data_IF_647648333965
#
_entry.id   IF_647648333965
#
_cell.length_a   1.000
_cell.length_b   1.000
_cell.length_c   1.000
_cell.angle_alpha   90.00
_cell.angle_beta   90.00
_cell.angle_gamma   90.00
#
_symmetry.space_group_name_H-M   'P 1'
#
loop_
_entity.id
_entity.type
_entity.pdbx_description
1 polymer ?
#
# COMPACT_ATOMS: atom_id res chain seq x y z
N UNK A 1 -61.34 1.28 -52.93
CA UNK A 1 -59.93 1.52 -52.55
C UNK A 1 -60.05 2.10 -51.21
N UNK A 2 -58.60 2.18 -50.26
CA UNK A 2 -58.39 2.32 -49.09
C UNK A 2 -58.68 1.45 -47.69
N UNK A 3 -57.52 0.62 -47.29
CA UNK A 3 -57.14 0.35 -45.64
C UNK A 3 -56.88 1.00 -44.52
N UNK A 4 -57.58 1.01 -43.88
CA UNK A 4 -57.09 1.50 -42.80
C UNK A 4 -56.08 0.54 -42.15
N UNK A 5 -54.52 0.62 -41.70
CA UNK A 5 -53.73 0.36 -40.92
C UNK A 5 -53.76 0.89 -39.62
N UNK A 6 -53.71 0.12 -38.16
CA UNK A 6 -53.40 0.18 -36.91
C UNK A 6 -51.72 1.24 -36.57
N UNK A 7 -51.72 1.98 -36.93
CA UNK A 7 -50.24 2.65 -35.95
C UNK A 7 -50.17 1.79 -34.57
N UNK A 8 -49.51 0.89 -34.38
CA UNK A 8 -48.88 0.23 -32.53
C UNK A 8 -47.76 1.44 -32.19
N UNK A 9 -47.88 2.23 -31.19
CA UNK A 9 -46.99 3.30 -30.79
C UNK A 9 -46.39 2.13 -29.70
N UNK A 10 -45.29 1.73 -30.12
CA UNK A 10 -44.23 0.80 -28.77
C UNK A 10 -43.86 2.03 -27.86
N UNK A 11 -44.58 2.69 -26.89
CA UNK A 11 -43.52 3.04 -25.69
C UNK A 11 -42.30 2.42 -25.40
N UNK A 12 -41.23 2.83 -25.66
CA UNK A 12 -40.37 1.98 -25.02
C UNK A 12 -39.98 3.20 -24.01
N UNK A 13 -40.30 2.36 -22.98
CA UNK A 13 -39.85 3.10 -21.51
C UNK A 13 -38.23 2.34 -21.43
N UNK A 14 -37.25 3.66 -22.03
CA UNK A 14 -36.36 4.00 -21.75
C UNK A 14 -35.49 3.47 -19.85
N UNK A 15 -35.59 2.90 -19.25
CA UNK A 15 -35.20 2.94 -17.90
C UNK A 15 -33.67 3.21 -17.99
N UNK A 16 -33.08 4.78 -17.92
CA UNK A 16 -32.09 4.76 -17.75
C UNK A 16 -31.44 4.48 -16.94
N UNK A 17 -30.38 3.95 -16.41
CA UNK A 17 -29.76 3.43 -15.33
C UNK A 17 -28.75 4.32 -15.04
N UNK A 18 -29.48 5.38 -14.06
CA UNK A 18 -28.88 6.66 -13.08
C UNK A 18 -27.65 5.60 -12.23
N UNK A 19 -26.64 5.20 -12.64
CA UNK A 19 -25.65 4.81 -11.16
C UNK A 19 -25.61 6.42 -10.99
N UNK A 20 -25.77 6.20 -9.60
CA UNK A 20 -26.19 7.06 -8.56
C UNK A 20 -24.77 8.19 -8.42
N UNK A 21 -24.84 9.44 -8.83
CA UNK A 21 -24.30 10.43 -8.74
C UNK A 21 -24.04 11.23 -7.43
N UNK A 22 -24.34 10.40 -6.70
CA UNK A 22 -24.55 10.83 -4.81
C UNK A 22 -23.33 9.84 -4.65
N UNK A 23 -23.10 8.70 -4.72
CA UNK A 23 -21.98 7.71 -4.70
C UNK A 23 -20.05 8.30 -5.05
N UNK A 24 -21.04 9.01 -6.40
CA UNK A 24 -19.24 9.12 -7.41
C UNK A 24 -19.20 10.53 -6.74
N UNK A 25 -20.00 11.60 -6.10
CA UNK A 25 -19.80 12.72 -5.48
C UNK A 25 -18.84 12.02 -4.07
N UNK A 26 -19.62 11.45 -3.19
CA UNK A 26 -19.13 10.46 -1.68
C UNK A 26 -17.63 10.26 -2.41
N UNK A 27 -17.40 9.39 -3.13
CA UNK A 27 -15.90 9.19 -3.88
C UNK A 27 -15.21 9.83 -3.79
N UNK A 28 -15.00 11.15 -4.66
CA UNK A 28 -14.17 12.26 -4.70
C UNK A 28 -14.41 13.00 -3.33
N UNK A 29 -15.13 12.84 -2.63
CA UNK A 29 -14.61 13.80 -1.53
C UNK A 29 -14.12 13.07 -0.73
N UNK A 30 -14.42 11.68 -0.20
CA UNK A 30 -13.07 10.74 0.14
C UNK A 30 -11.72 10.77 -0.40
N UNK A 31 -11.58 10.25 -1.72
CA UNK A 31 -10.45 10.94 -2.40
C UNK A 31 -9.44 12.30 -1.87
N UNK A 32 -10.43 13.42 -1.73
CA UNK A 32 -10.09 14.28 -1.68
C UNK A 32 -9.36 14.95 -0.03
N UNK A 33 -10.06 13.97 0.96
CA UNK A 33 -9.97 13.93 2.18
C UNK A 33 -8.37 12.98 2.28
N UNK A 34 -8.80 11.96 1.71
CA UNK A 34 -7.06 11.00 1.61
C UNK A 34 -5.86 11.85 1.12
N UNK A 35 -5.52 12.93 0.27
CA UNK A 35 -4.91 13.91 -0.54
C UNK A 35 -4.64 14.80 0.99
N UNK A 36 -5.22 15.73 1.30
CA UNK A 36 -5.54 16.23 2.43
C UNK A 36 -4.76 15.54 3.30
N UNK A 37 -4.97 14.85 4.29
CA UNK A 37 -4.38 13.52 4.87
C UNK A 37 -2.92 13.47 4.44
N UNK A 38 -3.13 13.19 3.20
CA UNK A 38 -1.17 12.36 2.47
C UNK A 38 -0.44 13.89 2.65
N UNK A 39 -1.03 14.73 2.41
CA UNK A 39 -0.21 16.28 2.71
C UNK A 39 0.20 16.85 3.93
N UNK A 40 -0.74 16.33 5.00
CA UNK A 40 -0.41 17.27 6.03
C UNK A 40 0.88 16.21 7.16
N UNK A 41 0.86 15.29 6.48
CA UNK A 41 2.07 14.15 6.83
C UNK A 41 3.59 14.84 6.60
N UNK A 42 4.80 15.13 7.80
CA UNK A 42 5.58 16.06 7.71
C UNK A 42 6.86 14.84 8.12
N UNK A 43 7.41 13.85 6.67
CA UNK A 43 8.84 13.13 7.19
C UNK A 43 10.35 13.56 7.58
N UNK A 44 10.75 13.19 8.17
CA UNK A 44 12.58 13.44 8.25
C UNK A 44 12.60 12.07 8.33
N UNK A 45 14.08 12.03 7.91
CA UNK A 45 15.09 11.00 8.15
C UNK A 45 16.26 11.50 9.11
N UNK A 46 15.92 11.22 10.41
CA UNK A 46 17.00 12.06 11.38
C UNK A 46 16.47 13.31 10.96
N UNK A 47 17.97 14.23 10.97
CA UNK A 47 17.40 15.64 11.09
C UNK A 47 17.57 16.33 9.70
N UNK A 48 17.54 15.04 8.28
CA UNK A 48 17.75 15.51 6.54
C UNK A 48 16.12 15.81 6.45
N UNK A 49 15.53 17.46 6.14
CA UNK A 49 14.89 17.26 5.66
C UNK A 49 14.07 16.97 3.85
N UNK A 50 14.88 16.56 3.67
CA UNK A 50 14.63 16.05 1.97
C UNK A 50 14.01 14.92 2.14
N UNK A 51 12.48 14.99 2.12
CA UNK A 51 11.73 13.47 2.04
C UNK A 51 10.41 14.33 0.76
N UNK A 52 10.24 13.63 0.13
CA UNK A 52 8.92 13.82 -1.32
C UNK A 52 7.96 12.68 -1.35
N UNK A 53 6.82 13.19 -1.05
CA UNK A 53 5.96 12.13 -1.56
C UNK A 53 6.17 12.16 -2.95
N UNK A 54 5.66 11.07 -3.55
CA UNK A 54 5.54 10.35 -4.61
C UNK A 54 4.41 10.74 -5.82
N UNK A 55 4.47 11.97 -6.27
CA UNK A 55 3.58 12.71 -6.76
C UNK A 55 2.22 12.97 -6.19
N UNK A 56 1.35 13.67 -6.54
CA UNK A 56 0.32 13.99 -6.22
C UNK A 56 -1.37 13.48 -5.65
N UNK A 57 -1.09 12.48 -6.40
CA UNK A 57 -2.47 11.43 -6.44
C UNK A 57 -1.61 10.38 -6.04
N UNK A 58 -2.65 9.38 -5.30
CA UNK A 58 -1.98 8.22 -4.56
C UNK A 58 -1.48 7.28 -5.92
N UNK A 59 -0.45 6.50 -5.30
CA UNK A 59 -0.34 5.33 -5.67
C UNK A 59 -1.08 4.47 -6.62
N UNK A 60 -2.22 4.22 -5.89
CA UNK A 60 -2.66 2.93 -5.58
C UNK A 60 -3.98 3.12 -4.45
N UNK A 61 -5.24 3.08 -5.18
CA UNK A 61 -6.47 3.21 -4.50
C UNK A 61 -7.37 1.55 -4.56
N UNK A 62 -7.95 1.13 -3.48
CA UNK A 62 -8.21 0.18 -3.43
C UNK A 62 -9.27 0.30 -2.38
N UNK A 63 -10.23 -1.21 -2.23
CA UNK A 63 -11.07 -1.12 -1.26
C UNK A 63 -11.40 -2.97 -0.55
N UNK A 64 -11.73 -3.05 0.26
CA UNK A 64 -11.86 -3.99 1.15
C UNK A 64 -13.27 -4.49 0.30
N UNK A 65 -13.89 -5.75 -0.15
CA UNK A 65 -15.34 -6.23 -0.40
C UNK A 65 -15.04 -6.95 1.05
N UNK A 66 -14.68 -7.73 1.04
CA UNK A 66 -14.86 -8.34 2.81
C UNK A 66 -14.77 -8.04 4.05
N UNK A 67 -13.58 -6.88 4.29
CA UNK A 67 -13.59 -6.85 5.55
C UNK A 67 -14.24 -5.12 5.66
N UNK A 68 -13.96 -4.34 6.08
CA UNK A 68 -14.28 -3.13 6.53
C UNK A 68 -14.11 -1.64 5.89
N UNK A 69 -12.95 -1.92 5.20
CA UNK A 69 -12.34 -0.71 4.93
C UNK A 69 -13.20 -0.85 2.79
N UNK A 70 -13.79 0.47 3.14
CA UNK A 70 -14.76 0.50 2.07
C UNK A 70 -13.82 1.90 1.01
N UNK A 71 -12.98 2.14 1.34
CA UNK A 71 -12.21 3.34 0.21
C UNK A 71 -10.73 3.15 0.78
N UNK A 72 -9.63 2.59 -0.31
CA UNK A 72 -8.26 3.13 0.22
C UNK A 72 -7.43 3.77 -0.21
N UNK A 73 -6.37 4.13 0.33
CA UNK A 73 -5.49 4.97 -1.00
C UNK A 73 -3.80 4.62 -0.09
N UNK A 74 -3.02 3.82 -1.23
CA UNK A 74 -1.70 3.95 -0.82
C UNK A 74 -0.75 5.11 -1.62
N UNK A 75 0.21 5.15 -0.42
CA UNK A 75 1.02 6.75 -0.89
C UNK A 75 2.64 5.84 -0.25
N UNK A 76 3.68 6.73 -0.85
CA UNK A 76 5.02 6.14 -1.10
C UNK A 76 5.91 8.19 -0.62
N UNK A 77 6.75 7.52 0.32
CA UNK A 77 7.58 9.06 0.27
C UNK A 77 8.82 8.24 -0.21
N UNK A 78 9.46 9.16 -0.71
CA UNK A 78 11.16 8.82 -1.31
C UNK A 78 12.43 9.76 -0.40
N UNK A 79 13.76 9.50 -0.27
CA UNK A 79 14.49 9.96 0.13
C UNK A 79 15.37 10.38 -1.66
N UNK A 80 15.76 11.68 -2.43
CA UNK A 80 16.38 11.20 -3.34
C UNK A 80 14.86 10.45 -4.26
N UNK A 81 14.98 9.10 -4.88
CA UNK A 81 14.00 8.63 -5.55
C UNK A 81 13.73 7.26 -4.73
N UNK A 82 14.43 7.30 -3.84
CA UNK A 82 13.91 5.41 -3.09
C UNK A 82 12.86 5.84 -2.38
N UNK A 83 11.93 4.80 -2.24
CA UNK A 83 11.14 4.63 -1.15
C UNK A 83 11.32 4.46 0.02
N UNK A 84 11.08 5.13 1.34
CA UNK A 84 11.38 4.89 1.97
C UNK A 84 10.56 4.91 3.69
N UNK A 85 9.22 5.34 3.24
CA UNK A 85 8.25 5.20 4.00
C UNK A 85 7.09 5.20 2.84
N UNK A 86 6.18 4.31 3.40
CA UNK A 86 4.51 4.17 2.88
C UNK A 86 3.65 4.31 3.78
N UNK A 87 2.62 5.10 3.46
CA UNK A 87 1.14 4.72 4.13
C UNK A 87 0.04 4.11 3.53
N UNK A 88 -0.46 3.58 4.23
CA UNK A 88 -2.23 3.53 3.53
C UNK A 88 -3.48 4.15 4.84
N UNK A 89 -3.79 5.00 3.70
CA UNK A 89 -4.81 5.75 4.36
C UNK A 89 -6.55 5.47 3.68
N UNK A 90 -7.15 5.43 4.57
CA UNK A 90 -8.43 4.42 4.37
C UNK A 90 -9.40 5.04 5.49
N UNK A 91 -10.83 4.62 4.85
CA UNK A 91 -12.00 5.06 5.63
C UNK A 91 -12.36 3.18 6.05
N UNK A 92 -12.72 2.95 7.52
CA UNK A 92 -13.37 1.89 8.28
C UNK A 92 -14.72 2.39 7.88
N UNK A 93 -15.63 1.13 7.87
CA UNK A 93 -16.98 1.78 7.78
C UNK A 93 -17.32 0.92 9.38
N UNK A 94 -16.88 0.34 10.18
CA UNK A 94 -16.83 0.10 11.38
C UNK A 94 -16.96 1.31 12.45
N UNK A 95 -17.85 1.51 13.22
CA UNK A 95 -18.31 2.44 14.43
C UNK A 95 -18.18 3.73 13.54
N UNK A 96 -19.14 4.15 12.24
CA UNK A 96 -19.35 5.28 11.82
C UNK A 96 -18.44 6.39 11.08
N UNK A 97 -17.50 5.30 10.29
CA UNK A 97 -16.76 6.42 9.25
C UNK A 97 -15.82 7.05 9.90
N UNK A 98 -14.34 5.79 10.30
CA UNK A 98 -13.39 6.46 10.84
C UNK A 98 -12.13 6.21 9.94
N UNK A 99 -11.80 7.50 10.02
CA UNK A 99 -10.16 7.69 9.02
C UNK A 99 -9.18 6.66 9.95
N UNK A 100 -8.25 6.17 8.94
CA UNK A 100 -7.07 5.14 9.77
C UNK A 100 -5.87 5.30 8.49
N UNK A 101 -4.55 5.36 9.17
CA UNK A 101 -3.44 5.72 9.18
C UNK A 101 -2.85 4.43 8.99
N UNK A 102 -2.13 3.54 8.33
CA UNK A 102 -1.29 2.68 8.62
C UNK A 102 -0.04 3.05 8.13
N UNK A 103 1.24 2.82 8.40
CA UNK A 103 2.06 3.53 8.18
C UNK A 103 3.52 2.62 8.36
N UNK A 104 4.73 2.82 7.14
CA UNK A 104 5.66 1.51 7.47
C UNK A 104 6.70 2.33 6.63
N UNK A 105 7.90 1.88 7.92
CA UNK A 105 9.38 2.08 7.46
C UNK A 105 10.14 1.24 6.40
N UNK A 106 10.75 1.79 5.41
CA UNK A 106 11.54 1.29 4.52
C UNK A 106 13.11 1.09 4.33
N UNK A 107 13.11 1.85 5.33
CA UNK A 107 14.75 2.17 5.70
C UNK A 107 14.96 1.56 6.84
N UNK A 108 16.39 1.52 6.98
CA UNK A 108 17.53 1.04 7.67
C UNK A 108 17.88 2.00 9.35
N UNK A 109 16.92 3.22 8.61
CA UNK A 109 17.43 4.43 9.78
C UNK A 109 15.97 4.59 10.17
N UNK A 110 16.50 5.45 11.78
CA UNK A 110 15.33 6.18 12.09
C UNK A 110 14.94 6.90 11.30
N UNK A 111 13.02 7.19 11.08
CA UNK A 111 12.32 8.23 10.47
C UNK A 111 11.59 9.05 12.43
N UNK A 112 11.36 10.29 11.25
CA UNK A 112 10.54 11.13 12.07
C UNK A 112 9.10 11.49 11.25
N UNK A 113 8.03 10.93 11.57
CA UNK A 113 6.72 11.39 11.12
C UNK A 113 5.82 11.98 11.76
N UNK A 114 5.23 13.35 11.43
CA UNK A 114 4.93 14.36 11.88
C UNK A 114 3.61 14.38 11.49
N UNK A 115 2.33 14.78 11.78
CA UNK A 115 1.02 14.99 11.32
C UNK A 115 0.42 15.86 12.18
N UNK A 116 -0.64 15.49 12.65
CA UNK A 116 -1.47 16.47 13.82
C UNK A 116 -0.45 16.97 14.81
N UNK A 117 -0.66 18.24 15.64
CA UNK A 117 0.09 18.77 17.11
C UNK A 117 -0.02 17.42 17.58
N UNK A 118 0.77 16.54 18.57
CA UNK A 118 0.59 15.49 19.34
C UNK A 118 0.72 14.31 19.19
N UNK A 119 0.50 14.20 17.64
CA UNK A 119 1.20 12.89 17.07
C UNK A 119 1.56 12.72 15.95
N UNK A 120 2.94 11.57 16.27
CA UNK A 120 4.17 11.62 15.89
C UNK A 120 3.91 10.00 15.91
N UNK A 121 4.82 9.64 14.51
CA UNK A 121 5.33 8.08 14.30
C UNK A 121 7.23 8.27 14.22
N UNK A 122 7.77 7.64 14.91
CA UNK A 122 9.10 7.68 15.39
C UNK A 122 9.81 6.31 15.36
N UNK A 123 9.56 5.17 14.08
CA UNK A 123 9.97 4.31 13.92
C UNK A 123 11.79 4.84 14.39
N UNK A 124 12.22 3.59 14.81
CA UNK A 124 13.78 3.74 15.51
C UNK A 124 14.05 2.51 13.97
N UNK A 125 15.49 2.65 14.00
CA UNK A 125 16.07 1.93 12.74
C UNK A 125 15.88 0.77 12.86
N UNK A 126 14.90 0.23 11.68
CA UNK A 126 15.09 -1.59 11.60
C UNK A 126 16.01 -1.71 10.79
N UNK A 127 16.58 -3.23 10.88
CA UNK A 127 17.24 -3.79 10.05
C UNK A 127 16.40 -4.94 9.42
N UNK A 128 16.15 -4.28 8.02
CA UNK A 128 14.83 -4.69 7.33
C UNK A 128 16.02 -6.28 6.54
N UNK A 129 15.03 -7.46 6.97
CA UNK A 129 15.28 -8.62 6.41
C UNK A 129 15.16 -8.48 4.28
N UNK A 130 16.82 -8.65 4.48
CA UNK A 130 16.66 -8.67 2.67
C UNK A 130 17.32 -9.91 2.39
N UNK A 131 16.50 -10.76 1.47
CA UNK A 131 16.72 -11.61 0.72
C UNK A 131 18.02 -11.39 -0.85
N UNK A 132 18.83 -11.91 -1.01
CA UNK A 132 19.61 -11.86 -1.93
C UNK A 132 19.08 -13.20 -2.41
N UNK A 133 19.27 -12.88 -4.04
CA UNK A 133 18.99 -13.44 -5.47
C UNK A 133 20.14 -13.50 -6.18
N UNK A 134 21.18 -14.21 -6.63
CA UNK A 134 22.25 -13.70 -7.68
C UNK A 134 22.06 -14.58 -8.99
N UNK A 135 20.48 -15.20 -8.98
CA UNK A 135 20.25 -15.91 -10.15
C UNK A 135 18.78 -15.32 -10.67
N UNK A 136 17.90 -15.32 -11.59
CA UNK A 136 18.78 -14.84 -12.51
C UNK A 136 19.64 -13.48 -12.67
N UNK A 137 20.57 -13.48 -13.08
CA UNK A 137 21.39 -12.64 -13.18
C UNK A 137 20.38 -10.71 -13.64
N UNK A 138 20.10 -10.47 -13.26
CA UNK A 138 19.94 -9.11 -13.75
C UNK A 138 19.47 -8.43 -15.24
N UNK A 139 18.80 -8.46 -15.73
CA UNK A 139 18.81 -8.23 -17.69
C UNK A 139 19.70 -6.94 -17.59
N UNK A 140 19.92 -6.73 -18.63
CA UNK A 140 20.14 -5.14 -19.54
C UNK A 140 19.13 -4.38 -19.96
N UNK A 141 18.53 -4.99 -20.22
CA UNK A 141 16.95 -3.55 -20.56
C UNK A 141 15.94 -3.96 -19.03
N UNK A 142 15.54 -2.37 -18.78
CA UNK A 142 14.52 -2.11 -18.22
C UNK A 142 13.28 -3.07 -18.08
N UNK A 143 12.87 -3.46 -19.58
CA UNK A 143 11.62 -4.24 -19.55
C UNK A 143 12.08 -5.88 -19.00
N UNK A 144 12.93 -6.33 -20.13
CA UNK A 144 13.45 -7.44 -19.16
C UNK A 144 13.91 -7.54 -17.57
N UNK A 145 14.47 -6.81 -17.05
CA UNK A 145 14.46 -6.69 -15.49
C UNK A 145 12.99 -6.61 -14.88
N UNK A 146 11.75 -5.98 -15.31
CA UNK A 146 10.59 -5.82 -15.02
C UNK A 146 9.87 -7.05 -15.32
N UNK A 147 10.40 -8.27 -15.93
CA UNK A 147 9.84 -9.50 -16.29
C UNK A 147 10.80 -10.65 -15.24
N UNK A 148 11.44 -10.02 -14.75
CA UNK A 148 12.60 -10.91 -14.05
C UNK A 148 11.95 -10.64 -12.82
N UNK A 149 11.41 -9.35 -12.27
CA UNK A 149 11.61 -8.71 -10.88
C UNK A 149 9.49 -9.92 -10.40
N UNK A 150 8.80 -9.67 -11.50
CA UNK A 150 7.86 -10.44 -11.64
C UNK A 150 7.92 -11.73 -11.29
N UNK A 151 8.65 -12.91 -12.24
CA UNK A 151 9.33 -14.37 -12.27
C UNK A 151 9.71 -14.48 -10.77
N UNK A 152 10.95 -13.41 -9.86
CA UNK A 152 11.84 -13.87 -8.72
C UNK A 152 9.93 -13.40 -7.33
N UNK A 153 9.17 -12.93 -7.84
CA UNK A 153 8.11 -12.77 -7.07
C UNK A 153 7.02 -13.35 -6.60
N UNK A 154 6.69 -14.24 -8.03
CA UNK A 154 5.99 -15.44 -8.41
C UNK A 154 6.42 -16.66 -7.72
N UNK A 155 7.68 -16.65 -7.08
CA UNK A 155 8.11 -17.80 -6.23
C UNK A 155 7.98 -17.46 -4.52
N UNK A 156 7.03 -16.64 -4.36
CA UNK A 156 6.54 -16.52 -2.82
C UNK A 156 5.13 -16.05 -3.00
N UNK A 157 4.73 -16.89 -1.76
CA UNK A 157 3.17 -17.02 -1.21
C UNK A 157 3.24 -15.80 0.14
N UNK A 158 2.06 -15.63 0.38
CA UNK A 158 2.09 -14.41 1.22
C UNK A 158 0.97 -14.82 1.84
N UNK A 159 0.83 -14.68 3.39
CA UNK A 159 -0.54 -15.17 4.11
C UNK A 159 -0.81 -14.30 5.04
N UNK A 160 -2.10 -14.02 5.48
CA UNK A 160 -2.58 -13.26 6.78
C UNK A 160 -3.30 -14.14 7.47
N UNK A 161 -3.27 -13.68 8.91
CA UNK A 161 -3.83 -14.92 9.83
C UNK A 161 -4.55 -13.67 10.48
N UNK A 162 -5.73 -13.78 10.75
CA UNK A 162 -6.80 -13.02 12.08
C UNK A 162 -7.80 -13.48 12.73
N UNK A 163 -8.69 -13.10 13.51
CA UNK A 163 -9.47 -13.71 14.20
C UNK A 163 -10.77 -14.69 13.09
N UNK A 164 -11.07 -13.62 11.77
CA UNK A 164 -11.47 -14.60 10.57
C UNK A 164 -10.92 -15.90 10.21
N UNK A 165 -9.54 -15.61 10.42
CA UNK A 165 -8.68 -17.16 9.71
C UNK A 165 -7.67 -17.08 9.04
N UNK A 166 -7.44 -17.77 8.23
CA UNK A 166 -6.19 -17.59 7.23
C UNK A 166 -6.79 -16.87 5.82
N UNK A 167 -6.30 -16.46 5.38
CA UNK A 167 -6.23 -15.45 4.32
C UNK A 167 -4.98 -15.52 3.08
N UNK A 168 -5.22 -15.99 2.05
CA UNK A 168 -4.19 -16.42 0.95
C UNK A 168 -4.22 -14.73 0.15
N UNK A 169 -3.11 -14.44 0.09
CA UNK A 169 -2.73 -12.63 -0.44
C UNK A 169 -1.92 -13.23 -1.80
N UNK A 170 -2.41 -12.32 -2.86
CA UNK A 170 -2.39 -12.18 -4.21
C UNK A 170 -1.09 -11.31 -4.28
N UNK A 171 -0.23 -11.44 -4.87
CA UNK A 171 0.68 -10.48 -5.60
C UNK A 171 0.07 -9.81 -6.98
N UNK A 172 -0.24 -8.47 -6.70
CA UNK A 172 -0.76 -7.52 -7.70
C UNK A 172 0.42 -7.62 -9.21
N UNK A 173 -0.25 -7.54 -9.94
CA UNK A 173 0.26 -7.82 -11.07
C UNK A 173 0.96 -6.87 -12.00
N UNK A 174 1.56 -5.34 -11.55
CA UNK A 174 1.59 -4.31 -11.33
C UNK A 174 2.52 -3.49 -10.48
N UNK A 175 3.70 -3.22 -10.58
CA UNK A 175 4.19 -2.15 -9.26
C UNK A 175 3.60 -0.87 -9.22
N UNK A 176 3.44 -0.86 -7.84
CA UNK A 176 2.93 0.78 -7.25
C UNK A 176 3.99 1.63 -7.77
N UNK A 177 4.76 1.55 -7.96
CA UNK A 177 5.97 2.32 -8.23
C UNK A 177 7.50 2.26 -8.24
N UNK A 178 7.97 2.70 -9.71
CA UNK A 178 9.55 2.40 -10.40
C UNK A 178 10.28 3.51 -10.34
N UNK A 179 11.77 2.92 -9.73
CA UNK A 179 12.69 3.58 -9.28
C UNK A 179 14.17 3.63 -9.81
N UNK A 180 14.86 4.43 -9.94
CA UNK A 180 16.59 4.38 -9.48
C UNK A 180 16.87 5.16 -8.57
N UNK A 181 17.96 4.73 -8.01
CA UNK A 181 18.49 5.57 -7.02
C UNK A 181 20.51 5.40 -7.16
N UNK A 182 21.13 5.63 -8.40
CA UNK A 182 22.10 5.40 -8.41
C UNK A 182 23.11 6.13 -7.19
N UNK A 183 23.01 6.80 -6.43
CA UNK A 183 23.85 7.61 -5.42
C UNK A 183 24.02 6.26 -4.40
N UNK A 184 22.83 4.95 -4.18
CA UNK A 184 22.90 4.39 -3.52
C UNK A 184 22.97 2.68 -4.28
N UNK A 185 23.29 2.99 -5.14
CA UNK A 185 23.90 1.94 -6.70
C UNK A 185 22.51 1.34 -6.50
N UNK A 186 21.89 1.82 -6.91
CA UNK A 186 20.09 0.64 -7.13
C UNK A 186 20.23 1.22 -8.66
N UNK A 187 20.19 0.09 -9.71
CA UNK A 187 20.07 0.20 -11.31
C UNK A 187 18.75 0.68 -11.67
N UNK A 188 17.62 -0.09 -10.57
CA UNK A 188 16.60 -0.50 -11.01
C UNK A 188 15.90 -1.09 -9.53
N UNK A 189 14.89 -0.59 -9.14
CA UNK A 189 13.84 -0.63 -8.42
C UNK A 189 12.27 -0.73 -8.59
N UNK A 190 11.34 -1.39 -7.76
CA UNK A 190 10.13 -1.45 -7.70
C UNK A 190 8.99 -1.97 -6.20
N UNK A 191 7.96 -1.71 -6.62
CA UNK A 191 7.25 -1.64 -5.24
C UNK A 191 6.22 -2.55 -5.71
N UNK A 192 5.71 -3.82 -5.76
CA UNK A 192 4.36 -4.60 -5.33
C UNK A 192 4.09 -4.83 -4.13
N UNK A 193 2.77 -5.53 -4.11
CA UNK A 193 1.99 -5.72 -2.98
C UNK A 193 1.39 -6.81 -3.23
N UNK A 194 1.09 -7.63 -2.09
CA UNK A 194 0.75 -9.07 -1.45
C UNK A 194 -0.79 -8.18 -1.11
N UNK A 195 -1.79 -8.59 -1.51
CA UNK A 195 -3.08 -7.99 -1.23
C UNK A 195 -4.97 -9.35 -1.09
N UNK A 196 -5.08 -9.39 -0.19
CA UNK A 196 -6.42 -9.40 0.35
C UNK A 196 -7.39 -9.21 -0.87
N UNK A 197 -7.72 -9.44 -1.99
CA UNK A 197 -8.17 -8.93 -3.35
C UNK A 197 -7.43 -7.66 -3.52
N UNK A 198 -8.16 -6.36 -2.76
CA UNK A 198 -7.17 -5.25 -4.05
C UNK A 198 -6.84 -4.58 -2.23
N UNK A 199 -7.12 -5.01 -1.07
CA UNK A 199 -6.55 -4.70 0.17
C UNK A 199 -5.16 -4.73 0.08
N UNK A 200 -3.81 -4.05 0.32
CA UNK A 200 -2.38 -4.02 0.65
C UNK A 200 -2.21 -4.56 1.87
N UNK A 201 -1.61 -5.95 1.75
CA UNK A 201 -1.37 -6.53 3.28
C UNK A 201 0.43 -6.66 3.47
N UNK A 202 0.69 -6.80 2.19
CA UNK A 202 2.30 -6.92 2.35
C UNK A 202 2.79 -5.84 1.17
N UNK A 203 3.79 -4.87 1.40
CA UNK A 203 4.87 -4.31 0.58
C UNK A 203 6.33 -4.98 -0.02
N UNK A 204 6.39 -5.17 -0.97
CA UNK A 204 7.49 -6.10 -1.58
C UNK A 204 8.47 -5.06 -2.87
N UNK A 205 9.41 -4.84 -2.20
CA UNK A 205 10.94 -4.12 -2.84
C UNK A 205 11.47 -4.87 -3.43
N UNK A 206 11.91 -4.93 -4.41
CA UNK A 206 12.67 -5.73 -4.98
C UNK A 206 13.64 -4.62 -5.74
N UNK A 207 14.97 -4.56 -5.89
CA UNK A 207 16.01 -3.80 -6.10
C UNK A 207 17.24 -4.39 -6.90
N UNK A 208 17.22 -3.99 -7.84
CA UNK A 208 19.00 -4.40 -8.57
C UNK A 208 19.75 -3.73 -8.24
N UNK A 209 20.57 -4.03 -7.37
CA UNK A 209 22.38 -3.91 -6.67
C UNK A 209 23.54 -3.71 -7.77
N UNK A 210 23.37 -2.63 -8.34
CA UNK A 210 25.05 -2.28 -9.16
C UNK A 210 26.29 -2.69 -8.17
N UNK A 211 27.63 -2.95 -9.02
CA UNK A 211 28.61 -3.22 -8.61
C UNK A 211 28.97 -4.57 -9.29
N UNK A 212 30.29 -4.74 -8.82
CA UNK A 212 30.93 -6.29 -9.09
C UNK A 212 29.85 -7.72 -9.00
N UNK A 213 29.17 -7.46 -7.42
CA UNK A 213 28.05 -8.66 -7.58
C UNK A 213 26.48 -8.54 -8.23
N UNK A 214 26.42 -7.62 -9.28
CA UNK A 214 25.14 -7.20 -9.94
C UNK A 214 24.43 -8.26 -9.17
N UNK A 215 23.36 -7.92 -8.59
CA UNK A 215 22.24 -8.95 -7.76
C UNK A 215 20.90 -8.27 -7.77
N UNK A 216 19.78 -9.48 -7.21
CA UNK A 216 18.76 -9.00 -6.95
C UNK A 216 18.56 -8.96 -5.28
N UNK A 217 17.86 -7.94 -4.72
CA UNK A 217 17.15 -7.98 -3.23
C UNK A 217 16.03 -7.74 -3.45
N UNK A 218 15.75 -8.57 -2.09
CA UNK A 218 14.02 -8.44 -2.10
C UNK A 218 13.79 -8.05 -0.63
N UNK A 219 13.02 -7.30 -0.40
CA UNK A 219 12.50 -7.19 1.02
C UNK A 219 10.91 -6.77 1.54
N UNK A 220 10.36 -7.60 2.43
CA UNK A 220 9.04 -7.44 2.49
C UNK A 220 8.93 -6.63 3.88
N UNK A 221 7.88 -5.75 4.09
CA UNK A 221 7.24 -4.74 5.11
C UNK A 221 5.65 -5.15 5.24
N UNK A 222 5.17 -5.24 6.38
CA UNK A 222 4.19 -5.30 6.88
C UNK A 222 2.99 -4.31 6.08
N UNK A 223 1.84 -4.03 6.24
CA UNK A 223 0.67 -3.33 5.58
C UNK A 223 -0.71 -3.64 6.63
N UNK A 224 -0.28 -4.48 7.95
CA UNK A 224 -1.89 -5.06 8.04
C UNK A 224 -1.10 -4.89 9.66
N UNK A 225 -2.19 -4.97 10.37
CA UNK A 225 -1.97 -4.90 12.20
C UNK A 225 -1.97 -6.70 12.04
N UNK A 226 -2.61 -7.88 11.46
CA UNK A 226 -2.73 -9.03 11.39
C UNK A 226 -0.71 -9.88 11.55
N UNK A 227 -1.08 -10.98 11.96
CA UNK A 227 -0.67 -11.93 11.57
C UNK A 227 -0.26 -12.03 10.00
N UNK A 228 1.39 -12.44 9.58
CA UNK A 228 1.47 -12.44 8.67
C UNK A 228 2.61 -12.61 8.26
N UNK A 229 2.89 -13.91 7.22
CA UNK A 229 4.01 -14.76 6.62
C UNK A 229 4.06 -14.73 5.07
N UNK A 230 5.41 -14.63 5.04
CA UNK A 230 5.80 -14.76 3.68
C UNK A 230 6.29 -16.14 3.08
N UNK A 231 6.16 -17.20 2.15
CA UNK A 231 6.90 -18.25 2.23
C UNK A 231 7.76 -18.63 0.79
N UNK A 232 8.52 -18.87 0.72
CA UNK A 232 9.70 -19.48 -0.96
C UNK A 232 9.35 -20.98 -0.33
N UNK A 233 8.42 -21.50 -1.38
CA UNK A 233 8.78 -22.97 -1.68
C UNK A 233 7.92 -23.48 -0.03
N UNK A 234 8.06 -24.10 0.45
CA UNK A 234 7.77 -24.95 1.69
C UNK A 234 8.68 -23.83 3.07
N UNK A 235 9.00 -22.93 2.66
CA UNK A 235 10.11 -22.18 3.47
C UNK A 235 9.55 -21.06 4.17
N UNK A 236 9.12 -20.83 5.50
CA UNK A 236 9.08 -19.53 5.86
C UNK A 236 10.51 -18.70 5.94
N UNK A 237 10.52 -17.69 4.98
CA UNK A 237 11.64 -16.18 4.99
C UNK A 237 11.24 -14.88 5.33
N UNK A 238 10.52 -14.96 5.98
CA UNK A 238 9.92 -13.69 6.57
C UNK A 238 8.43 -13.83 6.85
N UNK A 239 8.18 -13.69 8.64
CA UNK A 239 7.31 -13.31 9.48
C UNK A 239 6.95 -12.21 10.05
N UNK A 240 5.81 -12.02 10.86
CA UNK A 240 5.63 -10.87 11.42
C UNK A 240 4.57 -11.16 12.45
N UNK A 241 5.10 -11.32 13.82
CA UNK A 241 3.30 -11.22 14.90
C UNK A 241 2.48 -10.42 14.30
N UNK A 242 1.40 -10.35 14.94
CA UNK A 242 -0.23 -9.60 14.62
C UNK A 242 0.48 -8.21 16.27
N UNK A 243 -0.10 -7.11 15.60
CA UNK A 243 0.02 -6.08 16.41
C UNK A 243 -0.87 -6.12 17.92
N UNK A 244 0.18 -6.32 18.72
CA UNK A 244 -0.71 -6.40 20.04
C UNK A 244 -0.58 -5.14 21.36
N UNK A 245 0.20 -4.28 21.02
CA UNK A 245 0.20 -3.25 21.44
C UNK A 245 0.85 -2.18 20.28
N UNK A 246 0.19 -1.01 20.42
CA UNK A 246 0.27 -0.05 19.30
C UNK A 246 1.47 0.97 20.21
N UNK A 247 3.16 0.88 19.73
CA UNK A 247 4.13 1.34 19.98
C UNK A 247 4.84 2.37 18.50
N UNK A 248 4.23 3.70 18.81
CA UNK A 248 5.16 4.80 17.63
C UNK A 248 7.09 4.13 17.28
N UNK A 249 7.25 3.68 18.20
CA UNK A 249 8.80 3.17 18.07
C UNK A 249 9.52 2.50 17.39
N UNK A 250 7.97 1.52 16.61
CA UNK A 250 7.99 0.56 15.82
C UNK A 250 8.16 1.19 14.46
N UNK A 251 8.27 -0.02 13.38
CA UNK A 251 8.67 0.25 12.10
C UNK A 251 7.06 0.08 11.35
N UNK A 252 6.21 -0.09 11.88
CA UNK A 252 5.03 -0.35 11.72
C UNK A 252 3.73 0.27 12.62
N UNK A 253 3.14 1.06 12.22
CA UNK A 253 1.91 1.92 13.01
C UNK A 253 0.97 2.27 12.32
N UNK A 254 -0.47 1.85 13.06
CA UNK A 254 -1.81 2.23 12.83
C UNK A 254 -2.34 2.91 13.64
N UNK A 255 -2.92 3.76 13.28
CA UNK A 255 -3.61 5.12 13.96
C UNK A 255 -4.76 5.46 13.69
N UNK A 256 -5.67 5.55 14.25
CA UNK A 256 -7.45 6.26 14.01
C UNK A 256 -6.74 8.01 13.62
N UNK A 257 -7.64 8.45 12.62
CA UNK A 257 -7.40 10.22 12.26
C UNK A 257 -7.64 11.03 13.23
N UNK A 258 -7.04 11.86 12.83
CA UNK A 258 -7.65 13.39 13.85
C UNK A 258 -8.78 13.63 14.20
N UNK A 259 -9.79 13.13 13.29
CA UNK A 259 -11.26 13.60 13.12
C UNK A 259 -11.61 12.60 14.10
N UNK A 260 -11.00 11.33 14.74
CA UNK A 260 -12.22 10.84 15.65
C UNK A 260 -11.11 12.14 17.43
N UNK A 261 -13.07 13.15 17.39
CA UNK A 261 -12.11 13.72 19.01
C UNK A 261 -12.03 12.43 20.00
N UNK A 262 -11.16 13.08 20.84
CA UNK A 262 -10.38 12.24 21.90
C UNK A 262 -11.58 11.13 22.46
N UNK A 263 -11.69 10.17 21.50
CA UNK A 263 -12.00 9.09 22.48
C UNK A 263 -10.90 8.22 22.62
N UNK A 264 -11.15 7.88 24.46
CA UNK A 264 -10.31 7.91 25.04
C UNK A 264 -9.80 5.93 24.51
N UNK A 265 -8.34 6.16 24.16
CA UNK A 265 -7.73 4.91 23.49
C UNK A 265 -7.10 3.72 24.34
N UNK A 266 -8.06 3.66 25.52
CA UNK A 266 -7.82 2.75 26.38
C UNK A 266 -9.30 1.81 26.54
N UNK A 267 -9.06 0.77 25.63
CA UNK A 267 -8.99 -0.79 25.88
C UNK A 267 -8.99 -1.50 25.09
N UNK A 268 -8.55 -2.71 25.49
CA UNK A 268 -7.68 -3.77 24.91
C UNK A 268 -8.62 -4.85 23.53
#
# INVERSE_FOLDING_TARGET
MFRFAPIVAFCLSGSLIVADDTETVARQERLAAMRRRAEALQLKVGEKPDLRRVGKEPLFRYSDAVGTTTDGTLWLWTQAERPIAAACLFNDSREGFQWNYELVSLIDSALIVDGRPGWNWRPVANKRQWILATEPEPARSEPARLAQMKSLLSQFRAEEVNDVGLTQLRLLPRPVHRYRCPDEKIEDGAIFLFAGGTNPEVLVQVEVLSGADRSWRIGFARMTASDVKVARDEQTVWEVEGVREWNPRHEYFSHYGPDRGDVDQGKP
#
